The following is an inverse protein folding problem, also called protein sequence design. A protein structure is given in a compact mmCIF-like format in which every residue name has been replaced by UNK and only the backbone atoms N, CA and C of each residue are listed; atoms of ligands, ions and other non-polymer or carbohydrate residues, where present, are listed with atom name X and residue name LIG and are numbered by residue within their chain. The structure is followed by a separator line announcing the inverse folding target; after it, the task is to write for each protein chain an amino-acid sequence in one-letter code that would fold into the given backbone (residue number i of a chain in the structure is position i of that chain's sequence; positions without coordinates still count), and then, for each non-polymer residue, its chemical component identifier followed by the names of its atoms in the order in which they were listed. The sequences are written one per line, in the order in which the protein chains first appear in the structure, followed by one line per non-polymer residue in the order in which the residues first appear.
data_IF_362477588459
#
_entry.id   IF_362477588459
#
_cell.length_a   1.000
_cell.length_b   1.000
_cell.length_c   1.000
_cell.angle_alpha   90.00
_cell.angle_beta   90.00
_cell.angle_gamma   90.00
#
_symmetry.space_group_name_H-M   'P 1'
#
loop_
_entity.id
_entity.type
_entity.pdbx_description
1 polymer ?
#
# COMPACT_ATOMS: atom_id res chain seq x y z
N UNK A 1 15.05 -10.97 14.73
CA UNK A 1 13.86 -11.85 14.26
C UNK A 1 12.38 -11.85 14.36
N UNK A 2 11.93 -11.71 13.03
CA UNK A 2 10.69 -11.33 12.56
C UNK A 2 9.80 -12.72 13.12
N UNK A 3 8.47 -12.58 13.90
CA UNK A 3 7.68 -13.35 14.98
C UNK A 3 6.19 -13.48 13.92
N UNK A 4 5.90 -14.70 14.17
CA UNK A 4 4.55 -14.93 13.34
C UNK A 4 3.28 -13.98 14.17
N UNK A 5 3.78 -13.47 15.32
CA UNK A 5 2.71 -12.77 15.89
C UNK A 5 2.91 -11.28 15.75
N UNK A 6 3.79 -10.75 15.72
CA UNK A 6 4.59 -9.38 14.99
C UNK A 6 3.62 -9.24 13.88
N UNK A 7 3.52 -10.11 12.90
CA UNK A 7 2.77 -10.67 11.40
C UNK A 7 1.82 -10.50 11.57
N UNK A 8 1.07 -11.55 12.10
CA UNK A 8 -0.18 -11.59 12.84
C UNK A 8 -1.00 -10.22 13.00
N UNK A 9 -0.36 -10.07 14.05
CA UNK A 9 -1.04 -8.41 14.92
C UNK A 9 -0.91 -7.23 13.44
N UNK A 10 0.22 -7.25 12.48
CA UNK A 10 -0.08 -6.46 11.68
C UNK A 10 -1.19 -6.46 10.69
N UNK A 11 -1.91 -7.81 9.94
CA UNK A 11 -2.25 -7.85 9.34
C UNK A 11 -3.67 -8.26 9.68
N UNK A 12 -4.03 -8.77 10.86
CA UNK A 12 -4.75 -8.81 11.51
C UNK A 12 -5.43 -8.04 12.85
N UNK A 13 -4.47 -8.15 13.28
CA UNK A 13 -4.97 -6.86 14.81
C UNK A 13 -5.49 -5.63 14.35
N UNK A 14 -5.48 -4.26 15.66
CA UNK A 14 -6.27 -3.32 15.15
C UNK A 14 -5.44 -2.85 14.80
N UNK A 15 -6.26 -1.69 13.89
CA UNK A 15 -5.52 -0.45 13.34
C UNK A 15 -6.51 0.67 13.44
N UNK A 16 -5.96 1.75 13.07
CA UNK A 16 -7.07 2.94 12.54
C UNK A 16 -7.67 2.66 11.62
N UNK A 17 -8.94 2.74 11.31
CA UNK A 17 -9.52 2.75 10.22
C UNK A 17 -9.31 4.19 9.50
N UNK A 18 -9.17 3.97 7.83
CA UNK A 18 -9.43 4.93 6.93
C UNK A 18 -10.12 4.55 5.95
N UNK A 19 -10.80 5.61 5.92
CA UNK A 19 -11.88 6.30 4.91
C UNK A 19 -10.79 6.28 3.13
N UNK A 20 -10.97 4.79 2.77
CA UNK A 20 -10.73 5.14 0.91
C UNK A 20 -12.08 5.93 0.17
N UNK A 21 -11.48 5.04 -0.92
CA UNK A 21 -12.31 5.39 -2.30
C UNK A 21 -13.85 5.06 -1.99
N UNK A 22 -15.07 5.99 -1.85
CA UNK A 22 -16.44 5.46 -1.94
C UNK A 22 -17.39 4.94 -3.22
N UNK A 23 -16.82 5.88 -4.28
CA UNK A 23 -17.18 6.21 -5.28
C UNK A 23 -17.48 4.52 -5.67
N UNK A 24 -17.58 4.54 -7.29
CA UNK A 24 -16.95 3.24 -8.06
C UNK A 24 -15.59 3.65 -8.96
N UNK A 25 -15.38 2.01 -9.15
CA UNK A 25 -13.99 1.56 -9.41
C UNK A 25 -13.66 2.22 -10.54
N UNK A 26 -14.45 2.51 -11.48
CA UNK A 26 -14.16 3.01 -13.22
C UNK A 26 -14.23 4.41 -12.75
N UNK A 27 -14.73 4.88 -11.99
CA UNK A 27 -14.10 6.68 -11.34
C UNK A 27 -13.13 6.93 -11.24
N UNK A 28 -12.70 5.86 -9.75
CA UNK A 28 -10.89 5.81 -9.59
C UNK A 28 -10.44 5.77 -10.52
N UNK A 29 -10.24 4.33 -11.08
CA UNK A 29 -9.58 4.54 -12.15
C UNK A 29 -9.15 5.70 -13.31
N UNK A 30 -10.54 6.58 -13.80
CA UNK A 30 -10.49 7.04 -14.21
C UNK A 30 -9.70 8.65 -13.99
N UNK A 31 -10.07 8.78 -12.73
CA UNK A 31 -9.14 10.04 -11.81
C UNK A 31 -7.68 9.65 -11.93
N UNK A 32 -7.15 8.41 -11.82
CA UNK A 32 -6.08 8.04 -11.55
C UNK A 32 -5.47 7.94 -12.56
N UNK A 33 -6.21 8.18 -13.99
CA UNK A 33 -5.49 7.75 -15.56
C UNK A 33 -4.50 9.30 -15.86
N UNK A 34 -5.57 10.34 -15.05
CA UNK A 34 -5.45 11.39 -15.22
C UNK A 34 -4.30 12.45 -14.55
N UNK A 35 -4.57 12.11 -13.48
CA UNK A 35 -3.35 12.29 -12.22
C UNK A 35 -1.93 11.40 -12.36
N UNK A 36 -1.74 10.20 -12.73
CA UNK A 36 -0.67 9.47 -12.86
C UNK A 36 -0.65 8.84 -14.76
N UNK A 37 -0.58 10.06 -15.83
CA UNK A 37 -0.92 9.45 -17.22
C UNK A 37 0.52 8.04 -17.17
N UNK A 38 -0.11 7.00 -17.77
CA UNK A 38 0.92 6.12 -18.47
C UNK A 38 1.46 5.21 -17.22
N UNK A 39 1.45 5.31 -16.04
CA UNK A 39 1.83 4.38 -14.66
C UNK A 39 0.31 2.90 -14.80
N UNK A 40 1.44 2.13 -14.01
CA UNK A 40 0.49 1.26 -13.94
C UNK A 40 -0.27 1.54 -12.56
N UNK A 41 -1.55 0.86 -12.60
CA UNK A 41 -2.32 1.11 -11.81
C UNK A 41 -3.01 -0.07 -10.88
N UNK A 42 -3.46 -0.45 -10.10
CA UNK A 42 -3.28 -1.19 -9.39
C UNK A 42 -4.65 -1.34 -8.29
N UNK A 43 -5.99 -1.39 -8.05
CA UNK A 43 -6.98 -1.16 -7.60
C UNK A 43 -7.20 -2.41 -6.69
N UNK A 44 -6.87 -2.06 -5.27
CA UNK A 44 -7.18 -2.67 -4.20
C UNK A 44 -8.35 -2.72 -2.86
N UNK A 45 -8.30 -4.02 -2.39
CA UNK A 45 -9.49 -3.82 -1.12
C UNK A 45 -8.98 -4.34 0.52
N UNK A 46 -9.48 -3.75 1.07
CA UNK A 46 -9.04 -4.87 2.23
C UNK A 46 -7.46 -4.44 2.93
N UNK A 47 -7.40 -2.77 2.35
CA UNK A 47 -6.20 -2.58 2.39
C UNK A 47 -5.07 -2.20 3.90
N UNK A 48 -4.35 -2.02 3.64
CA UNK A 48 -3.61 -1.58 5.18
C UNK A 48 -2.15 -0.52 4.85
N UNK A 49 -2.64 0.62 5.34
CA UNK A 49 -1.35 1.75 4.90
C UNK A 49 -0.32 1.37 6.19
N UNK A 50 0.82 0.93 5.93
CA UNK A 50 1.69 0.84 6.83
C UNK A 50 2.66 1.54 7.12
N UNK A 51 2.72 3.01 8.17
CA UNK A 51 3.82 3.37 8.27
C UNK A 51 5.37 2.67 9.21
N UNK A 52 6.08 2.82 8.68
CA UNK A 52 7.19 2.42 9.11
C UNK A 52 8.03 2.81 10.18
N UNK A 53 8.39 2.27 11.17
CA UNK A 53 9.37 2.60 12.58
C UNK A 53 10.71 2.72 11.99
N UNK A 54 10.83 4.04 11.84
CA UNK A 54 12.67 3.80 11.26
C UNK A 54 12.96 4.76 12.04
N UNK A 55 14.38 4.97 11.85
CA UNK A 55 15.48 5.79 13.03
C UNK A 55 15.72 7.39 12.06
N UNK A 56 16.02 8.48 12.83
CA UNK A 56 16.23 9.65 11.85
C UNK A 56 17.14 9.47 10.79
N UNK A 57 18.37 8.65 10.66
CA UNK A 57 19.18 8.37 9.58
C UNK A 57 18.26 7.45 8.82
N UNK A 58 17.41 6.61 8.61
CA UNK A 58 17.16 5.90 7.61
C UNK A 58 15.68 6.85 6.74
N UNK A 59 15.02 7.74 8.04
CA UNK A 59 14.11 8.88 7.59
C UNK A 59 15.01 9.42 6.25
N UNK A 60 15.78 10.53 6.63
CA UNK A 60 16.67 10.92 5.94
C UNK A 60 17.05 10.36 4.74
N UNK A 61 17.79 9.25 4.96
CA UNK A 61 18.22 8.45 3.56
C UNK A 61 16.58 8.46 3.13
N UNK A 62 15.49 7.98 3.61
CA UNK A 62 14.49 7.32 2.46
C UNK A 62 13.83 8.75 1.97
N UNK A 63 13.83 9.84 2.98
CA UNK A 63 13.04 10.99 1.80
C UNK A 63 14.32 11.89 1.28
N UNK A 64 15.31 12.06 1.34
CA UNK A 64 16.44 12.38 0.21
C UNK A 64 16.12 10.75 -1.22
N UNK A 65 15.58 10.00 -1.23
CA UNK A 65 15.48 9.49 -2.10
C UNK A 65 14.01 9.54 -2.81
N UNK A 66 13.20 10.26 -1.91
CA UNK A 66 11.92 10.83 -2.71
C UNK A 66 10.99 9.77 -1.95
N UNK A 67 11.59 9.04 -1.20
CA UNK A 67 10.33 7.76 -0.82
C UNK A 67 9.96 8.59 0.68
N UNK A 68 8.83 7.84 0.78
CA UNK A 68 7.76 7.80 1.96
C UNK A 68 8.57 6.84 3.33
N UNK A 69 8.49 6.60 4.34
CA UNK A 69 8.98 5.72 5.67
C UNK A 69 7.54 4.70 5.34
N UNK A 70 6.88 4.30 4.41
CA UNK A 70 5.19 4.25 4.55
C UNK A 70 5.49 2.41 3.32
N UNK A 71 4.46 1.85 3.79
CA UNK A 71 4.40 0.66 2.49
C UNK A 71 3.21 0.28 2.86
N UNK A 72 2.49 -0.13 1.33
CA UNK A 72 0.68 -0.79 1.51
C UNK A 72 1.46 -2.92 1.28
N UNK A 73 0.10 -2.97 2.47
CA UNK A 73 -0.43 -4.20 1.88
C UNK A 73 -1.88 -4.12 1.88
N UNK A 74 -2.27 -5.39 0.75
CA UNK A 74 -3.97 -5.58 0.22
C UNK A 74 -4.12 -6.76 0.51
N UNK A 75 -5.42 -7.12 0.98
CA UNK A 75 -6.16 -8.56 0.83
C UNK A 75 -6.05 -9.37 -0.12
N UNK A 76 -6.76 -8.15 -1.01
CA UNK A 76 -7.22 -8.03 -2.29
C UNK A 76 -6.88 -7.14 -3.59
N UNK A 77 -6.39 -8.01 -4.43
CA UNK A 77 -6.56 -6.81 -5.58
C UNK A 77 -7.82 -7.36 -6.64
N UNK A 78 -8.22 -6.30 -6.82
CA UNK A 78 -9.50 -6.21 -7.59
C UNK A 78 -9.13 -5.93 -9.42
N UNK A 79 -8.38 -5.34 -9.75
CA UNK A 79 -7.67 -5.09 -10.92
C UNK A 79 -6.32 -4.84 -10.96
N UNK A 80 -5.39 -5.11 -12.05
CA UNK A 80 -3.93 -4.88 -12.09
C UNK A 80 -4.36 -4.45 -13.88
N UNK A 81 -4.32 -2.71 -14.03
CA UNK A 81 -3.64 -2.46 -15.57
C UNK A 81 -2.54 -3.40 -16.28
N UNK A 82 -1.98 -4.12 -15.56
CA UNK A 82 -0.97 -4.75 -15.89
C UNK A 82 -1.02 -6.32 -15.99
N UNK A 83 -2.17 -6.52 -15.45
CA UNK A 83 -2.00 -8.39 -16.41
C UNK A 83 -0.76 -8.87 -15.13
N UNK A 84 -0.25 -7.71 -13.90
CA UNK A 84 0.40 -8.35 -13.43
C UNK A 84 0.17 -9.66 -12.30
N UNK A 85 -0.76 -9.39 -11.81
CA UNK A 85 -1.66 -10.10 -10.50
C UNK A 85 -2.90 -10.48 -11.13
N UNK A 86 -3.51 -11.83 -10.75
CA UNK A 86 -4.81 -12.42 -11.13
C UNK A 86 -5.54 -11.44 -9.37
N UNK A 87 -7.07 -11.33 -10.11
CA UNK A 87 -7.91 -10.85 -9.08
C UNK A 87 -8.16 -11.54 -7.74
N UNK A 88 -8.57 -11.52 -6.73
CA UNK A 88 -8.65 -12.66 -5.39
C UNK A 88 -7.14 -12.26 -4.51
N UNK A 89 -5.85 -12.05 -5.45
CA UNK A 89 -4.76 -12.43 -4.38
C UNK A 89 -4.52 -10.90 -4.04
N UNK A 90 -3.20 -11.06 -3.13
CA UNK A 90 -3.16 -10.20 -2.16
C UNK A 90 -1.80 -9.77 -2.63
N UNK A 91 -1.54 -8.28 -2.18
CA UNK A 91 -0.11 -7.87 -2.75
C UNK A 91 0.28 -7.14 -1.37
N UNK A 92 1.95 -7.12 -1.57
CA UNK A 92 2.75 -6.21 -0.67
C UNK A 92 3.21 -5.11 -1.79
N UNK A 93 3.28 -3.95 -1.46
CA UNK A 93 4.21 -3.04 -2.30
C UNK A 93 5.81 -3.19 -1.81
N UNK A 94 6.33 -1.85 -2.78
CA UNK A 94 7.57 -1.26 -1.88
C UNK A 94 6.93 -0.01 -1.30
N UNK A 95 8.42 0.95 -0.93
CA UNK A 95 8.03 2.13 -0.21
C UNK A 95 7.53 2.99 -0.84
N UNK A 96 6.67 3.49 -0.55
CA UNK A 96 5.71 4.95 -1.13
C UNK A 96 6.81 6.04 -1.91
N UNK A 97 6.50 6.74 -2.49
CA UNK A 97 6.40 7.91 -2.87
C UNK A 97 5.93 9.16 -2.74
N UNK A 98 4.50 9.22 -2.93
CA UNK A 98 3.20 9.44 -2.20
C UNK A 98 2.31 9.00 -1.49
N UNK A 99 1.23 9.82 -0.94
CA UNK A 99 -0.06 9.10 -0.46
C UNK A 99 -1.01 10.11 -0.69
N UNK A 100 -2.31 9.86 -0.87
CA UNK A 100 -3.49 10.36 -0.46
C UNK A 100 -4.35 9.89 -0.15
N UNK A 101 -5.47 10.20 0.19
CA UNK A 101 -6.85 9.09 0.77
C UNK A 101 -7.17 8.30 0.30
N UNK A 102 -6.93 8.50 -1.09
CA UNK A 102 -7.60 7.02 -1.53
C UNK A 102 -6.41 6.54 -3.21
N UNK A 103 -4.99 7.17 -2.66
CA UNK A 103 -4.12 6.40 -3.65
C UNK A 103 -2.64 6.66 -2.83
N UNK A 104 -2.18 5.53 -3.18
CA UNK A 104 -0.83 5.23 -2.65
C UNK A 104 0.26 4.86 -3.77
N UNK A 105 1.22 5.77 -4.21
CA UNK A 105 2.00 5.99 -5.04
C UNK A 105 3.34 5.27 -4.44
N UNK A 106 3.65 4.24 -5.84
CA UNK A 106 5.19 3.77 -5.72
C UNK A 106 6.13 4.19 -7.02
N UNK A 107 7.19 4.07 -6.92
CA UNK A 107 7.96 4.48 -8.12
C UNK A 107 7.07 3.88 -9.65
N UNK A 108 6.62 2.53 -9.93
CA UNK A 108 6.30 1.92 -10.56
C UNK A 108 4.70 1.61 -10.89
N UNK A 109 3.55 1.94 -9.85
CA UNK A 109 2.66 1.34 -9.34
C UNK A 109 1.67 2.62 -8.88
N UNK A 110 0.71 3.06 -8.89
CA UNK A 110 -0.27 3.64 -8.15
C UNK A 110 -1.35 2.56 -7.30
N UNK A 111 -1.06 2.20 -6.17
CA UNK A 111 -2.25 1.36 -5.98
C UNK A 111 -3.73 2.41 -5.37
N UNK A 112 -4.72 1.73 -5.73
CA UNK A 112 -6.37 2.22 -5.53
C UNK A 112 -6.80 1.80 -4.69
N UNK A 113 -6.78 2.80 -3.48
CA UNK A 113 -7.60 2.55 -2.23
C UNK A 113 -9.12 2.69 -2.42
N UNK A 114 -9.16 1.38 -2.82
CA UNK A 114 -11.44 1.13 -2.91
C UNK A 114 -12.14 0.41 -1.38
N UNK A 115 -12.97 1.81 -1.20
CA UNK A 115 -13.15 0.95 0.50
C UNK A 115 -12.70 1.51 1.28
N UNK A 116 -13.15 1.21 2.74
CA UNK A 116 -12.12 1.63 3.86
C UNK A 116 -10.78 0.46 3.99
N UNK A 117 -10.15 1.22 4.51
CA UNK A 117 -8.71 0.32 4.92
C UNK A 117 -8.51 0.46 6.55
N UNK A 118 -7.22 0.22 6.69
CA UNK A 118 -6.52 0.34 7.83
C UNK A 118 -5.29 1.23 8.02
N UNK A 119 -4.62 1.90 8.77
CA UNK A 119 -3.68 2.48 9.57
C UNK A 119 -2.57 1.66 10.55
N UNK A 120 -1.36 1.21 9.90
CA UNK A 120 -1.11 0.72 11.28
C UNK A 120 0.51 0.97 11.27
N UNK A 121 0.96 0.60 12.08
CA UNK A 121 2.78 0.83 12.31
C UNK A 121 3.37 -0.58 12.77
N UNK A 122 4.54 -0.37 11.76
CA UNK A 122 5.35 -1.85 12.00
C UNK A 122 7.05 -1.54 11.49
N UNK A 123 7.72 -2.16 11.97
CA UNK A 123 8.89 -2.28 11.79
C UNK A 123 9.42 -2.34 10.38
N UNK A 124 10.62 -2.20 9.63
CA UNK A 124 10.56 -2.57 8.16
C UNK A 124 10.83 -4.00 8.03
N UNK A 125 11.69 -4.85 9.04
CA UNK A 125 11.56 -5.98 8.78
C UNK A 125 10.02 -6.84 8.99
N UNK A 126 9.38 -6.45 9.79
CA UNK A 126 7.38 -7.06 10.19
C UNK A 126 7.24 -6.84 8.50
N UNK A 127 6.88 -5.51 7.97
CA UNK A 127 6.76 -5.20 6.87
C UNK A 127 6.97 -5.68 5.94
N UNK A 128 8.35 -6.06 5.31
CA UNK A 128 8.39 -6.76 4.32
C UNK A 128 9.06 -8.01 4.40
N UNK A 129 8.97 -8.57 5.57
CA UNK A 129 8.48 -9.88 5.88
C UNK A 129 7.83 -11.29 4.89
N UNK A 130 6.80 -10.60 4.45
CA UNK A 130 5.60 -10.82 3.43
C UNK A 130 6.42 -10.88 2.03
N UNK A 131 6.84 -12.20 1.35
CA UNK A 131 6.89 -11.96 -0.21
C UNK A 131 6.04 -12.80 -0.59
N UNK A 132 5.28 -11.64 -1.91
CA UNK A 132 4.32 -12.43 -2.62
C UNK A 132 5.59 -13.60 -3.90
N UNK A 133 4.78 -14.56 -3.35
CA UNK A 133 5.51 -16.18 -4.50
C UNK A 133 5.43 -15.05 -5.98
#
# INVERSE_FOLDING_TARGET
MVTLEEISQLLYGAGEEILGWQGSQDELIALSEKAFPGKALCVVKQWILIDLTVTPAEKDKLTGLGLLPATLFAHEIVHDSQNRFQPTMWVRSNFGVSSSPYMFETKNTVYLLLGPGLRKEASIGVAFSMKAG
#
